data_IF_288389582816
#
_entry.id   IF_288389582816
#
_cell.length_a   1.000
_cell.length_b   1.000
_cell.length_c   1.000
_cell.angle_alpha   90.00
_cell.angle_beta   90.00
_cell.angle_gamma   90.00
#
_symmetry.space_group_name_H-M   'P 1'
#
loop_
_entity.id
_entity.type
_entity.pdbx_description
1 polymer ?
#
# COMPACT_ATOMS: atom_id res chain seq x y z
N UNK A 1 39.58 10.64 -10.38
CA UNK A 1 41.38 11.10 -10.61
C UNK A 1 41.53 12.12 -9.77
N UNK A 2 42.18 11.78 -8.58
CA UNK A 2 42.81 12.87 -7.47
C UNK A 2 44.78 12.58 -8.11
N UNK A 3 44.33 13.85 -8.57
CA UNK A 3 46.41 14.74 -9.18
C UNK A 3 46.51 15.31 -7.47
N UNK A 4 47.27 14.56 -6.77
CA UNK A 4 48.32 15.32 -5.81
C UNK A 4 49.19 15.83 -6.42
N UNK A 5 49.44 17.11 -5.83
CA UNK A 5 50.88 18.21 -6.57
C UNK A 5 51.78 17.62 -6.43
N UNK A 6 52.67 17.24 -7.42
CA UNK A 6 54.37 16.51 -7.30
C UNK A 6 54.76 17.66 -7.30
N UNK A 7 56.40 17.92 -6.11
CA UNK A 7 57.21 18.65 -5.73
C UNK A 7 57.92 18.41 -6.97
N UNK A 8 58.19 20.07 -7.46
CA UNK A 8 58.57 20.37 -9.09
C UNK A 8 60.53 20.50 -8.51
N UNK A 9 60.88 19.71 -7.56
CA UNK A 9 62.40 20.12 -7.71
C UNK A 9 62.88 18.89 -7.78
N UNK A 10 62.70 17.54 -8.48
CA UNK A 10 63.57 16.53 -9.01
C UNK A 10 62.99 16.36 -10.40
N UNK A 11 64.72 15.70 -11.00
CA UNK A 11 64.67 15.79 -12.20
C UNK A 11 63.85 14.43 -12.21
N UNK A 12 63.39 14.57 -13.82
CA UNK A 12 62.27 13.53 -14.26
C UNK A 12 62.92 11.87 -14.34
N UNK A 13 62.50 11.32 -13.35
CA UNK A 13 62.47 9.87 -13.13
C UNK A 13 61.27 9.34 -14.08
N UNK A 14 61.54 8.23 -14.95
CA UNK A 14 60.43 7.65 -15.64
C UNK A 14 59.56 6.87 -14.43
N UNK A 15 58.40 7.19 -14.45
CA UNK A 15 57.00 7.15 -13.48
C UNK A 15 56.34 5.93 -14.31
N UNK A 16 56.30 4.81 -14.23
CA UNK A 16 55.45 3.55 -14.77
C UNK A 16 54.34 3.88 -14.07
N UNK A 17 53.05 4.36 -14.36
CA UNK A 17 51.88 4.27 -14.23
C UNK A 17 51.58 2.97 -14.02
N UNK A 18 51.13 2.58 -13.07
CA UNK A 18 50.35 1.31 -13.29
C UNK A 18 48.87 1.47 -12.95
N UNK A 19 47.65 1.65 -14.18
CA UNK A 19 46.34 1.92 -14.05
C UNK A 19 45.84 0.55 -13.98
N UNK A 20 45.55 0.44 -13.10
CA UNK A 20 44.31 -0.98 -12.58
C UNK A 20 42.62 0.05 -13.06
N UNK A 21 42.27 -1.20 -13.88
CA UNK A 21 40.81 -0.66 -14.22
C UNK A 21 40.24 -1.78 -12.94
N UNK A 22 39.60 -0.32 -11.88
CA UNK A 22 38.68 -0.99 -11.25
C UNK A 22 37.49 -0.59 -11.94
N UNK A 23 36.99 -1.83 -12.33
CA UNK A 23 35.51 -1.97 -12.55
C UNK A 23 34.79 -2.04 -11.33
N UNK A 24 34.23 -1.07 -11.02
CA UNK A 24 33.12 -0.95 -10.24
C UNK A 24 31.65 -1.85 -10.68
N UNK A 25 32.04 -3.01 -10.50
CA UNK A 25 30.55 -3.54 -10.49
C UNK A 25 29.28 -2.47 -10.18
N UNK A 26 28.88 -1.70 -10.65
CA UNK A 26 27.43 -1.17 -10.39
C UNK A 26 26.55 -2.35 -9.78
N UNK A 27 26.03 -2.54 -8.79
CA UNK A 27 24.58 -3.15 -8.14
C UNK A 27 24.00 -3.39 -8.90
N UNK A 28 23.41 -4.49 -9.33
CA UNK A 28 22.08 -4.11 -10.50
C UNK A 28 21.21 -3.12 -10.09
N UNK A 29 21.00 -2.04 -10.63
CA UNK A 29 19.92 -1.49 -9.77
C UNK A 29 18.72 -1.94 -10.45
N UNK A 30 18.17 -2.60 -10.10
CA UNK A 30 16.56 -2.97 -10.58
C UNK A 30 15.85 -1.15 -10.63
N UNK A 31 15.66 -0.87 -11.73
CA UNK A 31 14.77 0.04 -12.09
C UNK A 31 13.30 -0.63 -11.93
N UNK A 32 12.61 -0.26 -10.71
CA UNK A 32 11.21 -0.91 -10.62
C UNK A 32 10.57 -0.02 -10.94
N UNK A 33 10.42 -0.39 -12.10
CA UNK A 33 9.27 1.00 -12.81
C UNK A 33 8.08 1.28 -12.29
N UNK A 34 8.12 1.70 -11.11
CA UNK A 34 6.38 1.61 -10.89
C UNK A 34 5.69 2.35 -11.99
N UNK A 35 5.28 1.52 -12.77
CA UNK A 35 4.29 1.54 -14.26
C UNK A 35 3.07 2.13 -13.44
N UNK A 36 2.52 3.20 -13.39
CA UNK A 36 1.51 3.64 -12.83
C UNK A 36 0.42 2.90 -13.36
N UNK A 37 -0.23 1.85 -12.24
CA UNK A 37 -0.89 0.99 -12.73
C UNK A 37 -2.57 1.32 -12.99
N UNK A 38 -2.76 3.13 -12.75
CA UNK A 38 -4.12 3.61 -12.73
C UNK A 38 -4.49 3.63 -14.51
N UNK A 39 -3.89 4.14 -14.93
CA UNK A 39 -3.88 4.17 -16.42
C UNK A 39 -3.63 3.28 -17.88
N UNK A 40 -3.13 1.88 -16.92
CA UNK A 40 -2.95 0.90 -17.90
C UNK A 40 -4.27 -0.37 -17.55
N UNK A 41 -5.38 0.01 -17.16
CA UNK A 41 -6.74 -0.69 -17.11
C UNK A 41 -7.32 -0.17 -18.33
N UNK A 42 -8.07 -1.11 -19.11
CA UNK A 42 -8.90 -0.95 -19.73
C UNK A 42 -10.43 -1.04 -19.43
N UNK A 43 -10.76 -1.36 -17.97
CA UNK A 43 -11.62 -1.42 -17.20
C UNK A 43 -12.16 -0.46 -17.05
N UNK A 44 -13.67 0.26 -17.34
CA UNK A 44 -14.37 0.88 -16.95
C UNK A 44 -14.57 1.16 -15.54
N UNK A 45 -14.15 2.02 -14.31
CA UNK A 45 -15.28 1.95 -12.80
C UNK A 45 -14.43 1.53 -11.93
N UNK A 46 -13.12 0.72 -12.41
CA UNK A 46 -11.91 0.12 -11.20
C UNK A 46 -11.35 1.59 -10.82
N UNK A 47 -10.58 1.34 -9.20
CA UNK A 47 -10.20 2.61 -9.01
C UNK A 47 -9.02 1.64 -8.62
N UNK A 48 -7.59 1.81 -8.74
CA UNK A 48 -6.58 1.02 -7.85
C UNK A 48 -5.99 2.18 -6.78
N UNK A 49 -5.88 1.73 -5.57
CA UNK A 49 -5.49 2.35 -4.34
C UNK A 49 -4.48 2.04 -3.97
N UNK A 50 -3.61 2.86 -3.76
CA UNK A 50 -2.54 1.81 -3.14
C UNK A 50 -2.82 1.82 -1.26
N UNK A 51 -2.11 0.68 -0.47
CA UNK A 51 -2.70 0.53 0.71
C UNK A 51 -1.68 1.94 1.72
N UNK A 52 -0.58 3.08 0.68
CA UNK A 52 0.33 3.39 1.93
C UNK A 52 -1.01 5.07 1.80
N UNK A 53 -1.94 5.34 1.19
CA UNK A 53 -2.55 5.88 1.59
C UNK A 53 -3.55 5.77 2.84
N UNK A 54 -4.14 4.76 2.53
CA UNK A 54 -4.86 4.01 3.84
C UNK A 54 -3.91 4.44 5.60
N UNK A 55 -2.69 4.22 5.40
CA UNK A 55 -1.82 4.47 6.47
C UNK A 55 -1.68 5.71 7.19
N UNK A 56 -1.55 6.51 6.17
CA UNK A 56 -1.52 7.72 6.25
C UNK A 56 -2.77 9.03 5.97
N UNK A 57 -4.23 8.57 5.92
CA UNK A 57 -5.35 8.79 5.48
C UNK A 57 -5.76 9.37 7.37
N UNK A 58 -7.27 9.81 6.37
CA UNK A 58 -8.33 10.71 7.65
C UNK A 58 -8.27 9.76 8.83
N UNK A 59 -8.12 9.82 10.02
CA UNK A 59 -7.83 9.33 11.13
C UNK A 59 -9.20 9.80 12.13
N UNK A 60 -10.26 9.03 11.97
CA UNK A 60 -11.80 9.54 13.00
C UNK A 60 -11.29 8.69 14.14
N UNK A 61 -10.88 9.53 15.73
CA UNK A 61 -10.70 9.13 17.04
C UNK A 61 -9.73 8.22 16.92
N UNK A 62 -8.54 8.74 16.19
CA UNK A 62 -6.98 8.07 16.22
C UNK A 62 -7.00 7.57 15.53
N UNK A 63 -7.50 7.05 14.68
CA UNK A 63 -6.74 5.48 13.81
C UNK A 63 -7.31 5.82 12.55
N UNK A 64 -6.87 5.75 11.11
CA UNK A 64 -7.23 5.83 10.44
C UNK A 64 -8.21 4.58 9.56
N UNK A 65 -9.04 4.74 8.69
CA UNK A 65 -10.57 3.88 8.50
C UNK A 65 -10.30 4.18 7.21
N UNK A 66 -10.17 3.39 6.41
CA UNK A 66 -10.53 2.72 5.49
C UNK A 66 -12.12 2.92 4.54
N UNK A 67 -12.77 2.63 5.28
CA UNK A 67 -14.39 2.95 4.86
C UNK A 67 -14.40 4.81 4.43
N UNK A 68 -13.59 5.30 5.51
CA UNK A 68 -13.80 6.64 5.39
C UNK A 68 -12.98 7.15 4.24
N UNK A 69 -12.48 6.84 3.83
CA UNK A 69 -11.24 7.21 2.76
C UNK A 69 -11.73 7.01 1.48
N UNK A 70 -12.64 5.63 1.58
CA UNK A 70 -13.07 5.27 0.41
C UNK A 70 -14.80 6.21 0.56
N UNK A 71 -15.13 6.51 1.17
CA UNK A 71 -16.09 8.13 1.12
C UNK A 71 -15.64 9.15 0.53
N UNK A 72 -14.53 9.52 0.29
CA UNK A 72 -14.00 10.84 0.20
C UNK A 72 -13.72 10.71 -1.23
N UNK A 73 -13.81 9.21 -2.36
CA UNK A 73 -13.68 9.18 -3.52
C UNK A 73 -15.09 9.78 -4.29
N UNK A 74 -15.18 10.22 -5.36
CA UNK A 74 -16.27 10.63 -6.68
C UNK A 74 -16.99 9.45 -6.19
N UNK A 75 -18.40 9.71 -6.47
CA UNK A 75 -19.64 8.58 -6.73
C UNK A 75 -20.21 7.83 -5.80
N UNK A 76 -19.22 8.20 -4.28
CA UNK A 76 -19.26 7.25 -3.55
C UNK A 76 -20.06 8.12 -2.08
N UNK A 77 -20.65 7.82 -1.46
CA UNK A 77 -21.19 8.61 -0.46
C UNK A 77 -21.81 8.16 0.85
N UNK A 78 -21.01 8.60 2.18
CA UNK A 78 -21.07 8.07 3.32
C UNK A 78 -22.62 8.51 3.75
N UNK A 79 -23.26 7.61 5.14
CA UNK A 79 -24.31 7.76 5.29
C UNK A 79 -24.88 9.02 6.38
N UNK A 80 -23.33 9.35 7.30
CA UNK A 80 -23.09 10.24 8.11
C UNK A 80 -21.66 10.38 8.68
N UNK A 81 -21.26 11.92 9.22
CA UNK A 81 -19.57 11.39 8.95
C UNK A 81 -19.52 10.69 10.54
N UNK A 82 -20.10 9.86 10.88
CA UNK A 82 -19.51 8.79 12.11
C UNK A 82 -20.02 7.58 11.83
N UNK A 83 -20.88 7.49 10.81
CA UNK A 83 -21.06 6.25 10.50
C UNK A 83 -20.48 5.31 9.09
N UNK A 84 -19.48 4.21 9.06
CA UNK A 84 -18.94 3.38 7.83
C UNK A 84 -19.90 3.22 6.83
N UNK A 85 -21.16 3.56 7.00
CA UNK A 85 -21.90 3.15 5.58
C UNK A 85 -21.35 3.79 4.18
N UNK A 86 -21.20 2.75 3.07
CA UNK A 86 -21.06 3.52 2.04
C UNK A 86 -21.78 2.99 1.26
N UNK A 87 -22.09 3.93 0.48
CA UNK A 87 -22.90 4.01 -0.78
C UNK A 87 -22.50 4.63 -1.91
N UNK A 88 -22.47 3.54 -2.72
CA UNK A 88 -21.87 3.92 -4.37
C UNK A 88 -23.42 3.48 -5.55
N UNK A 89 -22.85 4.88 -6.07
CA UNK A 89 -23.68 5.48 -7.16
C UNK A 89 -25.24 5.27 -6.79
N UNK A 90 -25.68 5.45 -5.45
CA UNK A 90 -26.84 5.49 -4.98
C UNK A 90 -27.29 3.75 -4.39
N UNK A 91 -26.46 3.56 -4.64
CA UNK A 91 -27.20 1.79 -3.73
C UNK A 91 -27.11 1.53 -2.87
N UNK A 92 -27.84 0.64 -2.08
CA UNK A 92 -27.63 0.85 -0.22
C UNK A 92 -26.04 0.09 0.04
N UNK A 93 -26.20 0.03 1.29
CA UNK A 93 -24.41 0.15 2.12
C UNK A 93 -24.51 -1.74 1.79
N UNK A 94 -25.65 -2.38 1.68
CA UNK A 94 -25.65 -4.08 1.63
C UNK A 94 -25.35 -4.12 0.23
N UNK A 95 -25.60 -3.70 -1.10
CA UNK A 95 -25.03 -3.88 -1.78
C UNK A 95 -23.70 -3.71 -2.20
N UNK A 96 -22.70 -4.23 -1.62
CA UNK A 96 -21.34 -3.80 -2.15
C UNK A 96 -20.61 -4.69 -1.67
N UNK A 97 -19.77 -5.54 -2.04
CA UNK A 97 -18.76 -6.33 -1.93
C UNK A 97 -17.72 -6.58 -1.59
N UNK A 98 -17.18 -6.70 -0.24
CA UNK A 98 -15.79 -6.56 0.63
C UNK A 98 -15.29 -7.52 0.72
N UNK A 99 -14.22 -7.42 -0.08
CA UNK A 99 -13.46 -8.80 -0.25
C UNK A 99 -11.70 -8.77 0.48
N UNK A 100 -10.89 -9.35 1.13
CA UNK A 100 -10.22 -9.66 2.36
C UNK A 100 -9.11 -10.53 1.83
N UNK A 101 -8.34 -10.67 0.60
CA UNK A 101 -7.60 -11.63 -0.26
C UNK A 101 -8.48 -12.57 -0.55
N UNK A 102 -9.93 -12.20 -1.47
CA UNK A 102 -10.52 -12.97 -2.10
C UNK A 102 -11.40 -14.00 -1.24
N UNK A 103 -11.88 -13.26 0.40
CA UNK A 103 -12.70 -14.20 0.80
C UNK A 103 -14.07 -12.59 1.59
N UNK A 104 -15.08 -12.98 1.13
CA UNK A 104 -16.13 -11.95 1.36
C UNK A 104 -16.36 -11.98 2.83
N UNK A 105 -16.25 -10.79 2.90
CA UNK A 105 -16.93 -10.43 4.21
C UNK A 105 -17.94 -9.61 4.68
N UNK A 106 -18.81 -10.05 5.48
CA UNK A 106 -20.15 -10.12 5.52
C UNK A 106 -20.57 -8.45 6.43
N UNK A 107 -19.37 -8.55 7.37
CA UNK A 107 -19.17 -7.40 8.30
C UNK A 107 -18.50 -6.06 8.40
N UNK A 108 -18.32 -5.27 7.61
CA UNK A 108 -17.17 -4.14 7.56
C UNK A 108 -17.27 -3.25 8.66
N UNK A 109 -17.78 -2.75 9.62
CA UNK A 109 -17.87 -2.15 10.49
C UNK A 109 -18.06 -2.45 11.71
N UNK A 110 -17.79 -2.20 13.22
CA UNK A 110 -17.76 -2.69 14.71
C UNK A 110 -18.70 -1.08 15.26
N UNK A 111 -19.28 -1.13 16.53
CA UNK A 111 -19.68 -0.32 17.36
C UNK A 111 -20.34 0.58 16.28
N UNK A 112 -22.04 0.14 15.86
CA UNK A 112 -22.49 0.56 15.30
C UNK A 112 -22.40 1.42 13.80
N UNK A 113 -21.12 0.75 13.30
CA UNK A 113 -20.42 1.61 11.97
C UNK A 113 -19.84 2.84 12.68
N UNK A 114 -19.31 2.93 13.81
CA UNK A 114 -18.39 4.27 13.80
C UNK A 114 -16.94 3.54 13.57
N UNK A 115 -16.35 2.25 14.00
CA UNK A 115 -15.36 2.00 13.34
C UNK A 115 -15.01 0.71 12.43
N UNK A 116 -14.17 0.57 11.09
CA UNK A 116 -13.86 -0.42 10.65
C UNK A 116 -13.23 -1.35 11.03
N UNK A 117 -13.59 -2.44 10.03
CA UNK A 117 -12.93 -3.61 10.57
C UNK A 117 -11.41 -4.00 9.99
N UNK A 118 -11.37 -3.40 9.35
CA UNK A 118 -9.64 -3.60 9.10
C UNK A 118 -8.68 -2.45 9.44
N UNK A 119 -8.10 -3.61 9.98
CA UNK A 119 -6.51 -2.33 10.10
C UNK A 119 -5.68 -2.22 8.75
N UNK A 120 -5.70 -0.84 8.46
CA UNK A 120 -4.83 -0.34 7.35
C UNK A 120 -3.24 -0.78 7.51
N UNK A 121 -2.44 -1.03 8.18
CA UNK A 121 -1.47 -1.40 8.43
C UNK A 121 -0.80 -2.63 7.84
N UNK A 122 -1.68 -3.44 7.41
CA UNK A 122 -1.24 -4.55 6.43
C UNK A 122 -2.48 -4.73 5.03
N UNK A 123 -2.61 -3.59 4.50
CA UNK A 123 -3.17 -3.09 3.52
C UNK A 123 -2.19 -3.24 1.88
N UNK A 124 -1.90 -3.39 1.37
CA UNK A 124 -1.38 -3.81 0.25
C UNK A 124 -1.42 -2.68 -0.80
N UNK A 125 -2.81 -3.29 -1.00
CA UNK A 125 -3.83 -2.28 -2.42
C UNK A 125 -5.16 -2.77 -2.48
N UNK A 126 -5.89 -1.50 -2.86
CA UNK A 126 -7.49 -2.43 -2.87
C UNK A 126 -8.00 -2.01 -4.36
N UNK A 127 -8.31 -3.13 -4.88
CA UNK A 127 -9.19 -2.59 -6.12
C UNK A 127 -10.45 -2.35 -5.79
N UNK A 128 -11.09 -0.63 -5.99
CA UNK A 128 -12.38 -0.76 -5.89
C UNK A 128 -13.28 -0.03 -7.18
N UNK A 129 -13.79 -1.10 -7.62
CA UNK A 129 -14.71 -1.28 -9.12
C UNK A 129 -15.93 -0.75 -8.04
N UNK A 130 -16.31 0.52 -8.67
CA UNK A 130 -17.45 1.31 -8.89
C UNK A 130 -18.93 0.84 -9.42
N UNK A 131 -18.69 -0.02 -10.81
CA UNK A 131 -19.36 -0.09 -11.79
C UNK A 131 -18.83 -1.43 -12.81
N UNK A 132 -19.37 -1.66 -13.92
CA UNK A 132 -18.59 -2.49 -14.65
C UNK A 132 -17.57 -3.79 -14.09
N UNK A 133 -18.21 -4.21 -12.96
CA UNK A 133 -16.96 -5.28 -12.22
C UNK A 133 -16.95 -6.72 -13.07
N UNK A 134 -15.73 -7.16 -13.07
CA UNK A 134 -16.07 -8.69 -13.69
C UNK A 134 -16.83 -9.77 -13.27
N UNK A 135 -17.07 -10.51 -14.00
CA UNK A 135 -18.10 -11.82 -14.20
C UNK A 135 -17.76 -12.50 -12.36
N UNK A 136 -16.43 -12.66 -11.77
CA UNK A 136 -16.09 -13.38 -11.16
C UNK A 136 -16.55 -12.92 -9.59
N UNK A 137 -16.88 -11.54 -9.91
CA UNK A 137 -17.73 -10.80 -8.65
C UNK A 137 -19.49 -11.29 -8.70
N UNK A 138 -19.75 -12.17 -8.30
CA UNK A 138 -21.18 -12.51 -8.02
C UNK A 138 -21.97 -11.74 -6.81
N UNK A 139 -23.22 -11.76 -6.52
CA UNK A 139 -24.16 -11.64 -5.39
C UNK A 139 -24.39 -9.94 -5.02
N UNK A 140 -23.42 -8.66 -5.54
CA UNK A 140 -23.64 -7.88 -4.98
C UNK A 140 -23.79 -6.94 -6.32
N UNK A 141 -24.88 -5.85 -6.34
CA UNK A 141 -24.83 -4.52 -7.60
C UNK A 141 -24.60 -3.21 -7.37
N UNK A 142 -24.01 -2.77 -6.15
CA UNK A 142 -23.53 -1.64 -6.07
C UNK A 142 -22.30 -1.43 -6.59
N UNK A 143 -21.20 -2.36 -5.74
CA UNK A 143 -19.85 -2.13 -5.75
C UNK A 143 -19.04 -3.67 -5.34
N UNK A 144 -17.47 -2.80 -5.84
CA UNK A 144 -16.91 -4.12 -5.49
C UNK A 144 -15.33 -3.79 -4.46
N UNK A 145 -15.35 -4.15 -3.44
CA UNK A 145 -13.57 -4.07 -2.85
C UNK A 145 -12.79 -4.79 -2.35
N UNK A 146 -11.99 -4.77 -3.34
CA UNK A 146 -11.26 -6.11 -3.87
C UNK A 146 -9.87 -5.84 -2.98
N UNK A 147 -9.44 -6.03 -1.41
CA UNK A 147 -8.22 -5.80 -0.52
C UNK A 147 -7.77 -6.62 -0.22
N UNK A 148 -6.12 -6.20 -0.80
CA UNK A 148 -4.99 -7.42 -0.81
C UNK A 148 -4.11 -6.91 0.32
N UNK A 149 -3.50 -7.80 1.19
CA UNK A 149 -2.72 -7.86 2.34
C UNK A 149 -1.56 -7.89 1.93
N UNK A 150 -0.92 -7.04 2.35
CA UNK A 150 0.89 -7.00 2.38
C UNK A 150 1.46 -8.62 2.62
N UNK A 151 2.60 -8.75 2.40
CA UNK A 151 3.51 -10.11 2.72
C UNK A 151 3.93 -9.27 3.88
N UNK A 152 4.47 -10.19 4.68
CA UNK A 152 5.33 -9.72 6.06
C UNK A 152 6.21 -9.58 5.61
N UNK A 153 7.37 -8.94 6.52
CA UNK A 153 8.97 -9.16 6.21
C UNK A 153 9.62 -10.11 6.30
N UNK A 154 10.12 -10.56 5.58
CA UNK A 154 11.23 -12.16 5.29
C UNK A 154 12.38 -11.66 5.97
N UNK A 155 13.01 -10.77 6.41
CA UNK A 155 14.56 -10.34 6.34
C UNK A 155 14.11 -9.66 7.95
N UNK A 156 13.59 -8.95 8.58
CA UNK A 156 13.62 -7.87 9.48
C UNK A 156 12.79 -8.20 10.61
N UNK A 157 12.54 -8.26 12.23
CA UNK A 157 11.43 -8.15 12.73
C UNK A 157 11.37 -6.47 12.78
N UNK A 158 9.69 -6.39 12.42
CA UNK A 158 9.06 -4.70 12.59
C UNK A 158 8.12 -4.68 13.23
N UNK A 159 7.82 -4.41 13.82
CA UNK A 159 6.72 -4.03 14.74
C UNK A 159 5.74 -2.30 14.55
N UNK A 160 4.44 -2.36 14.69
CA UNK A 160 3.65 -0.81 14.64
C UNK A 160 2.61 -1.20 15.95
N UNK A 161 2.89 -0.23 16.60
CA UNK A 161 1.50 0.27 17.28
C UNK A 161 0.97 1.94 17.10
N UNK A 162 -0.94 1.44 16.86
CA UNK A 162 -1.33 2.50 17.36
C UNK A 162 -2.61 2.43 18.62
N UNK A 163 -2.64 3.46 19.04
CA UNK A 163 -3.62 3.93 19.78
C UNK A 163 -4.68 4.94 19.81
N UNK A 164 -5.88 4.64 19.40
CA UNK A 164 -6.93 5.41 19.26
C UNK A 164 -7.84 6.03 20.12
N UNK A 165 -8.83 6.76 20.58
CA UNK A 165 -9.95 6.83 21.06
C UNK A 165 -10.83 5.31 21.70
N UNK A 166 -10.98 4.97 20.37
CA UNK A 166 -12.03 3.93 20.37
C UNK A 166 -11.52 2.11 20.02
N UNK A 167 -10.12 2.39 19.22
CA UNK A 167 -9.85 1.30 19.11
C UNK A 167 -7.90 1.10 19.14
N UNK A 168 -7.43 0.69 19.52
CA UNK A 168 -6.15 0.36 19.65
C UNK A 168 -5.64 -1.10 18.76
N UNK A 169 -4.49 -1.30 18.24
CA UNK A 169 -4.05 -2.01 17.13
C UNK A 169 -2.07 -1.95 17.67
N UNK A 170 -1.94 -3.64 17.50
CA UNK A 170 -0.29 -3.98 17.41
C UNK A 170 -0.14 -4.83 16.16
N UNK A 171 0.29 -4.81 15.70
CA UNK A 171 1.02 -5.40 14.57
C UNK A 171 2.60 -5.79 14.92
N UNK A 172 3.25 -7.19 14.48
CA UNK A 172 4.53 -7.54 14.87
C UNK A 172 4.57 -8.13 13.44
N UNK A 173 5.88 -8.14 12.76
CA UNK A 173 5.72 -8.93 11.67
C UNK A 173 7.35 -9.38 11.50
N UNK A 174 8.05 -10.45 11.05
CA UNK A 174 9.39 -10.76 11.10
C UNK A 174 9.67 -12.36 10.50
N UNK A 175 10.62 -12.80 10.01
CA UNK A 175 10.88 -14.23 9.66
C UNK A 175 10.82 -15.41 11.00
N UNK A 176 9.97 -16.50 10.80
CA UNK A 176 9.67 -17.40 11.53
C UNK A 176 11.16 -18.16 11.80
N UNK A 177 11.98 -18.14 10.33
CA UNK A 177 12.98 -19.15 10.50
C UNK A 177 14.35 -17.90 9.42
N UNK A 178 15.00 -17.23 10.18
CA UNK A 178 15.88 -16.29 9.68
C UNK A 178 16.54 -16.84 8.29
N UNK A 179 16.37 -16.81 7.21
CA UNK A 179 16.79 -16.93 5.80
C UNK A 179 16.32 -18.19 5.11
N UNK A 180 15.08 -18.53 5.99
CA UNK A 180 14.16 -19.59 4.96
C UNK A 180 12.48 -19.12 4.73
N UNK A 181 12.09 -17.90 5.14
CA UNK A 181 10.86 -18.02 4.79
C UNK A 181 10.82 -16.64 3.99
#
# INVERSE_FOLDING_TARGET
IVLTKADSRKKPKDYTIFIEEQTDTLDESSIIAYVDRRHNTTQTGLQKIDGSIFRHGYAVLGSPDLIKELQNLPGVSGGTELLSGMYVHGGDGTDNLVLLDGVPLYQVSHLAGLVSSFNTEVIDNLDFYKSGFPSRYGGKTSSVVDITTRPGNFHEYNGSFNIGLLNGGLQVEGPIIPGKT
#
